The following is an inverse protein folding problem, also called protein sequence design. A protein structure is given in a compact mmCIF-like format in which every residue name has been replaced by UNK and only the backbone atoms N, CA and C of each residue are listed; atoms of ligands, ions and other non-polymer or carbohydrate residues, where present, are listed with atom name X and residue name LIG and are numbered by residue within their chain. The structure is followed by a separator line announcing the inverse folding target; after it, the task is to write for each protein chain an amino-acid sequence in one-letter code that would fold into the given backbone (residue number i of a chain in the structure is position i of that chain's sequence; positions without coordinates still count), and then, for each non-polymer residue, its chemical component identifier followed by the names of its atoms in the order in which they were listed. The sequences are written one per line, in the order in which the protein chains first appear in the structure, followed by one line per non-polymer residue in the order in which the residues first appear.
data_IF_941327772252
#
_entry.id   IF_941327772252
#
_cell.length_a   1.000
_cell.length_b   1.000
_cell.length_c   1.000
_cell.angle_alpha   90.00
_cell.angle_beta   90.00
_cell.angle_gamma   90.00
#
_symmetry.space_group_name_H-M   'P 1'
#
loop_
_entity.id
_entity.type
_entity.pdbx_description
1 polymer ?
#
# COMPACT_ATOMS: atom_id res chain seq x y z
N UNK A 1 -4.00 -6.64 -9.44
CA UNK A 1 -2.98 -7.90 -9.55
C UNK A 1 -1.80 -7.57 -9.77
N UNK A 2 -1.78 -7.19 -11.07
CA UNK A 2 -0.58 -6.75 -11.46
C UNK A 2 -0.03 -5.24 -10.73
N UNK A 3 -0.60 -4.27 -10.81
CA UNK A 3 -0.19 -3.22 -10.35
C UNK A 3 -0.01 -3.69 -8.63
N UNK A 4 -1.04 -3.61 -7.98
CA UNK A 4 -1.32 -4.00 -6.23
C UNK A 4 0.03 -4.41 -5.58
N UNK A 5 0.02 -6.26 -5.44
CA UNK A 5 0.67 -7.27 -5.05
C UNK A 5 -0.14 -8.54 -5.63
N UNK A 6 0.90 -9.67 -5.63
CA UNK A 6 0.55 -11.12 -5.99
C UNK A 6 1.82 -12.12 -5.51
N UNK A 7 1.42 -13.21 -5.29
CA UNK A 7 2.31 -14.34 -5.82
C UNK A 7 2.73 -14.50 -6.39
N UNK A 8 4.36 -14.54 -6.61
CA UNK A 8 4.80 -14.40 -7.77
C UNK A 8 5.79 -16.39 -7.63
N UNK A 9 5.71 -17.04 -8.61
CA UNK A 9 6.58 -18.40 -8.70
C UNK A 9 7.05 -18.13 -10.01
N UNK A 10 8.20 -18.06 -10.21
CA UNK A 10 9.58 -18.51 -11.64
C UNK A 10 9.31 -19.88 -11.96
N UNK A 11 9.23 -20.76 -11.11
CA UNK A 11 9.26 -22.51 -11.41
C UNK A 11 8.54 -23.39 -10.34
N UNK A 12 8.27 -24.24 -10.93
CA UNK A 12 7.27 -25.19 -9.71
C UNK A 12 7.67 -25.63 -8.36
N UNK A 13 9.31 -25.15 -8.26
CA UNK A 13 10.29 -25.55 -7.24
C UNK A 13 10.91 -24.22 -6.89
N UNK A 14 10.71 -23.11 -7.41
CA UNK A 14 10.63 -22.10 -6.71
C UNK A 14 10.41 -21.50 -5.51
N UNK A 15 10.70 -20.67 -4.35
CA UNK A 15 10.19 -20.14 -3.48
C UNK A 15 8.69 -19.40 -3.44
N UNK A 16 7.89 -19.11 -3.51
CA UNK A 16 6.38 -18.29 -3.48
C UNK A 16 7.43 -17.23 -2.97
N UNK A 17 7.32 -15.80 -3.87
CA UNK A 17 7.26 -14.73 -3.37
C UNK A 17 6.35 -13.69 -3.67
N UNK A 18 6.36 -12.67 -2.64
CA UNK A 18 5.33 -11.06 -3.12
C UNK A 18 6.29 -10.56 -4.26
N UNK A 19 5.20 -9.92 -5.37
CA UNK A 19 5.56 -8.78 -6.20
C UNK A 19 4.47 -8.18 -6.44
N UNK A 20 4.66 -7.31 -6.92
CA UNK A 20 3.36 -6.34 -7.54
C UNK A 20 4.24 -5.31 -7.98
N UNK A 21 4.03 -4.10 -9.12
CA UNK A 21 4.44 -2.59 -8.40
C UNK A 21 4.42 -1.93 -7.37
N UNK A 22 3.29 -1.56 -6.98
CA UNK A 22 3.43 -0.77 -5.69
C UNK A 22 3.70 -1.39 -4.47
N UNK A 23 3.82 -3.16 -4.59
CA UNK A 23 4.53 -3.72 -3.55
C UNK A 23 6.14 -3.17 -3.65
N UNK A 24 7.07 -3.36 -4.95
CA UNK A 24 8.00 -3.10 -5.05
C UNK A 24 8.23 -1.65 -4.73
N UNK A 25 7.42 -0.77 -5.31
CA UNK A 25 7.95 1.09 -4.98
C UNK A 25 8.00 1.21 -3.70
N UNK A 26 6.93 0.49 -3.06
CA UNK A 26 6.69 1.07 -1.58
C UNK A 26 7.99 0.35 -0.76
N UNK A 27 8.45 -1.02 -1.28
CA UNK A 27 9.58 -1.81 -0.68
C UNK A 27 11.23 -0.74 -0.67
N UNK A 28 11.16 -0.51 -2.05
CA UNK A 28 12.04 0.49 -2.30
C UNK A 28 12.06 2.13 -1.32
N UNK A 29 10.52 2.37 -1.25
CA UNK A 29 10.82 3.78 -0.46
C UNK A 29 11.14 3.37 1.06
N UNK A 30 10.38 2.04 1.27
CA UNK A 30 11.24 2.27 2.99
C UNK A 30 12.85 1.58 3.26
N UNK A 31 13.49 1.72 1.88
CA UNK A 31 14.97 1.52 2.20
C UNK A 31 15.25 2.84 2.64
N UNK A 32 15.04 4.06 2.44
CA UNK A 32 15.02 5.53 2.72
C UNK A 32 14.99 5.77 4.16
N UNK A 33 15.68 5.64 5.03
CA UNK A 33 15.51 5.99 6.49
C UNK A 33 15.16 7.28 6.61
N UNK A 34 15.09 8.86 6.21
CA UNK A 34 14.02 9.69 6.03
C UNK A 34 12.73 9.37 5.83
N UNK A 35 12.30 8.11 5.01
CA UNK A 35 11.13 8.16 4.73
C UNK A 35 10.11 7.16 6.03
N UNK A 36 11.32 6.73 6.22
CA UNK A 36 10.50 5.78 7.54
C UNK A 36 10.62 6.77 8.67
N UNK A 37 11.55 8.02 8.67
CA UNK A 37 11.19 8.49 9.84
C UNK A 37 9.82 9.97 9.82
N UNK A 38 9.26 10.02 8.45
CA UNK A 38 8.89 10.74 7.97
C UNK A 38 7.46 10.13 8.83
N UNK A 39 7.10 9.13 8.14
CA UNK A 39 5.71 8.12 8.53
C UNK A 39 5.98 8.04 10.27
N UNK A 40 7.00 8.15 11.06
CA UNK A 40 6.57 7.79 12.65
C UNK A 40 6.20 9.30 13.08
N UNK A 41 7.37 10.58 12.73
CA UNK A 41 6.92 11.89 12.80
C UNK A 41 4.98 12.22 12.50
N UNK A 42 4.56 11.67 11.54
CA UNK A 42 3.07 11.72 11.35
C UNK A 42 2.32 10.88 11.91
N UNK A 43 2.66 9.61 12.24
CA UNK A 43 1.78 8.60 13.53
C UNK A 43 2.35 9.36 14.82
N UNK A 44 3.35 9.94 15.14
CA UNK A 44 3.23 10.59 16.74
C UNK A 44 2.74 12.00 16.30
N UNK A 45 2.55 13.00 15.37
CA UNK A 45 2.17 14.23 15.67
C UNK A 45 0.21 14.20 15.18
N UNK A 46 -0.36 12.74 14.91
CA UNK A 46 -1.78 12.99 13.78
C UNK A 46 -2.44 11.24 14.58
N UNK A 47 -1.99 10.64 15.96
CA UNK A 47 -3.13 9.29 16.30
C UNK A 47 -3.86 9.34 16.03
N UNK A 48 -4.90 10.50 15.97
CA UNK A 48 -6.36 10.06 16.19
C UNK A 48 -7.14 10.31 14.76
N UNK A 49 -6.35 10.43 13.59
CA UNK A 49 -7.19 10.53 12.23
C UNK A 49 -5.88 9.65 11.43
N UNK A 50 -6.58 9.97 9.82
CA UNK A 50 -5.90 9.28 8.65
C UNK A 50 -4.61 9.61 8.84
N UNK A 51 -3.89 10.38 8.95
CA UNK A 51 -2.28 11.28 8.97
C UNK A 51 -1.52 10.18 9.35
N UNK A 52 -1.84 9.47 10.32
CA UNK A 52 -0.73 8.35 11.40
C UNK A 52 -0.74 7.28 10.01
N UNK A 53 -1.74 6.87 8.71
CA UNK A 53 -1.39 5.56 7.66
C UNK A 53 -0.36 6.19 6.68
N UNK A 54 0.44 5.33 6.36
CA UNK A 54 0.95 5.33 5.35
C UNK A 54 0.17 5.07 4.11
N UNK A 55 -0.21 6.24 3.49
CA UNK A 55 -1.03 5.96 2.17
C UNK A 55 -0.70 5.51 0.77
N UNK A 56 0.92 5.68 0.95
CA UNK A 56 1.27 4.89 -0.64
C UNK A 56 1.29 2.87 0.14
N UNK A 57 1.03 2.90 1.24
CA UNK A 57 0.71 1.36 1.46
C UNK A 57 2.31 0.62 2.31
N UNK A 58 1.95 0.56 3.30
CA UNK A 58 3.37 -0.10 4.18
C UNK A 58 3.58 -1.60 3.69
N UNK A 59 4.78 -2.10 3.29
CA UNK A 59 4.79 -3.20 2.52
C UNK A 59 4.81 -4.65 3.35
N UNK A 60 4.59 -4.30 4.80
CA UNK A 60 3.99 -5.33 5.61
C UNK A 60 2.25 -5.49 5.12
N UNK A 61 1.71 -4.82 5.49
CA UNK A 61 0.54 -4.44 4.88
C UNK A 61 -0.32 -4.70 3.63
N UNK A 62 0.32 -4.44 2.88
CA UNK A 62 0.83 -4.45 1.09
C UNK A 62 -0.56 -5.43 1.23
N UNK A 63 0.44 -6.80 1.15
CA UNK A 63 -0.45 -7.87 0.99
C UNK A 63 -1.61 -8.48 1.80
N UNK A 64 -1.97 -7.64 2.73
CA UNK A 64 -3.42 -7.96 3.44
C UNK A 64 -4.83 -7.54 2.69
N UNK A 65 -4.28 -6.40 1.48
CA UNK A 65 -5.30 -6.00 0.83
C UNK A 65 -6.01 -6.86 -0.02
N UNK A 66 -7.40 -7.23 0.14
CA UNK A 66 -8.12 -8.32 -0.68
C UNK A 66 -8.47 -7.08 -1.75
N UNK A 67 -9.17 -8.34 -3.26
CA UNK A 67 -9.36 -7.46 -4.38
C UNK A 67 -10.59 -6.49 -3.98
N UNK A 68 -11.70 -6.79 -2.82
CA UNK A 68 -12.97 -6.46 -2.69
C UNK A 68 -13.05 -5.25 -1.79
N UNK A 69 -11.72 -5.30 -0.70
CA UNK A 69 -11.53 -4.02 0.17
C UNK A 69 -11.15 -2.78 -1.05
N UNK A 70 -10.20 -3.07 -2.30
CA UNK A 70 -9.79 -2.42 -3.30
C UNK A 70 -11.30 -1.68 -3.87
N UNK A 71 -12.28 -2.45 -4.33
CA UNK A 71 -13.12 -1.88 -5.17
C UNK A 71 -13.85 -1.26 -3.85
N UNK A 72 -14.72 -1.74 -2.91
CA UNK A 72 -15.21 -0.74 -1.66
C UNK A 72 -14.40 0.61 -1.41
N UNK A 73 -13.39 0.63 -1.24
CA UNK A 73 -12.75 1.66 -1.22
C UNK A 73 -13.16 2.92 -2.55
N UNK A 74 -12.62 2.30 -3.16
CA UNK A 74 -12.75 3.34 -4.93
C UNK A 74 -14.85 3.73 -5.22
N UNK A 75 -15.88 2.06 -4.89
CA UNK A 75 -16.94 2.49 -4.71
C UNK A 75 -17.38 3.97 -3.91
N UNK A 76 -16.62 3.93 -2.88
CA UNK A 76 -16.81 4.83 -1.68
C UNK A 76 -16.54 6.22 -1.63
N UNK A 77 -14.83 6.59 -2.44
CA UNK A 77 -14.40 7.93 -2.31
C UNK A 77 -14.57 8.46 -4.15
N UNK A 78 -14.85 7.65 -4.79
CA UNK A 78 -14.48 7.78 -6.47
C UNK A 78 -15.97 8.45 -7.21
N UNK A 79 -16.85 8.37 -6.21
CA UNK A 79 -18.47 8.99 -6.74
C UNK A 79 -17.94 10.26 -6.88
N UNK A 80 -18.86 10.94 -8.35
CA UNK A 80 -18.94 12.21 -8.91
C UNK A 80 -18.81 13.50 -7.65
N UNK A 81 -20.01 13.30 -6.57
CA UNK A 81 -20.11 14.10 -5.69
C UNK A 81 -18.96 14.58 -4.65
N UNK A 82 -17.61 13.67 -4.86
CA UNK A 82 -16.17 13.68 -4.05
C UNK A 82 -15.42 14.03 -4.85
N UNK A 83 -16.03 14.16 -6.09
CA UNK A 83 -14.48 15.17 -7.44
C UNK A 83 -14.57 16.56 -7.19
N UNK A 84 -13.22 16.57 -8.07
CA UNK A 84 -13.38 17.89 -8.00
C UNK A 84 -12.91 18.44 -9.80
N UNK A 85 -13.31 19.21 -10.80
CA UNK A 85 -13.16 19.13 -12.04
C UNK A 85 -12.66 20.56 -12.06
#
# INVERSE_FOLDING_TARGET
KQEGWHYELESKDSPLTYNGVVYNEMKGAYSSEERVLECFIMSGLFPDNTYKHESGGNPKAIPDLSYEEYLDFHRKYYHPSNSYI
#
